data_IF_276843047316
#
_entry.id   IF_276843047316
#
_cell.length_a   1.000
_cell.length_b   1.000
_cell.length_c   1.000
_cell.angle_alpha   90.00
_cell.angle_beta   90.00
_cell.angle_gamma   90.00
#
_symmetry.space_group_name_H-M   'P 1'
#
loop_
_entity.id
_entity.type
_entity.pdbx_description
1 polymer ?
#
# COMPACT_ATOMS: atom_id res chain seq x y z
N UNK A 1 -3.81 18.69 15.66
CA UNK A 1 -3.76 18.78 13.94
C UNK A 1 -1.92 18.23 14.12
N UNK A 2 -1.34 19.24 14.09
CA UNK A 2 0.36 18.74 14.50
C UNK A 2 0.83 17.25 13.99
N UNK A 3 0.02 16.04 14.34
CA UNK A 3 0.44 14.96 14.17
C UNK A 3 0.21 14.10 13.29
N UNK A 4 -0.77 14.32 12.51
CA UNK A 4 -0.64 14.08 11.22
C UNK A 4 0.10 14.72 10.16
N UNK A 5 0.49 15.93 9.75
CA UNK A 5 1.23 16.69 9.31
C UNK A 5 2.45 16.15 9.70
N UNK A 6 3.11 15.50 10.74
CA UNK A 6 4.46 15.08 10.98
C UNK A 6 4.09 13.65 10.22
N UNK A 7 3.69 12.79 10.57
CA UNK A 7 3.17 11.08 9.78
C UNK A 7 3.45 12.06 7.74
N UNK A 8 2.57 12.54 7.58
CA UNK A 8 2.92 12.94 6.17
C UNK A 8 4.39 13.66 5.83
N UNK A 9 4.90 14.25 6.34
CA UNK A 9 6.21 14.43 6.32
C UNK A 9 7.23 13.57 6.93
N UNK A 10 6.82 12.59 7.68
CA UNK A 10 7.58 11.30 7.69
C UNK A 10 7.42 10.20 6.08
N UNK A 11 6.68 10.28 6.05
CA UNK A 11 6.08 9.42 4.74
C UNK A 11 6.89 10.06 3.01
N UNK A 12 6.83 11.41 3.04
CA UNK A 12 7.56 12.26 2.46
C UNK A 12 9.05 11.82 2.11
N UNK A 13 9.40 10.94 3.11
CA UNK A 13 10.88 10.79 3.35
C UNK A 13 11.56 9.30 2.94
N UNK A 14 10.31 8.62 3.59
CA UNK A 14 10.60 7.31 3.48
C UNK A 14 10.29 7.03 2.52
N UNK A 15 8.93 6.82 1.68
CA UNK A 15 8.34 6.40 0.66
C UNK A 15 9.09 6.59 -0.84
N UNK A 16 10.32 7.41 -0.93
CA UNK A 16 11.12 7.50 -2.21
C UNK A 16 11.80 6.91 -1.60
N UNK A 17 12.79 6.45 -0.82
CA UNK A 17 13.64 5.68 -0.29
C UNK A 17 13.50 3.83 -0.82
N UNK A 18 12.26 3.60 0.11
CA UNK A 18 11.70 1.99 -0.46
C UNK A 18 11.18 2.12 -2.10
N UNK A 19 10.56 2.95 -3.27
CA UNK A 19 10.89 3.26 -4.30
C UNK A 19 12.02 3.25 -5.17
N UNK A 20 12.90 4.14 -4.53
CA UNK A 20 14.01 4.03 -5.30
C UNK A 20 15.01 2.47 -5.10
N UNK A 21 14.62 1.85 -4.10
CA UNK A 21 15.06 0.27 -3.42
C UNK A 21 14.56 -0.65 -4.87
N UNK A 22 12.76 -0.64 -4.47
CA UNK A 22 12.43 -1.44 -5.57
C UNK A 22 13.31 -0.93 -6.76
N UNK A 23 13.02 -0.08 -7.36
CA UNK A 23 13.62 0.65 -8.63
C UNK A 23 14.56 -0.28 -9.11
N UNK A 24 15.54 -0.07 -8.13
CA UNK A 24 17.34 -0.70 -7.91
C UNK A 24 16.86 -2.46 -7.59
N UNK A 25 16.14 -3.13 -7.02
CA UNK A 25 16.09 -4.52 -6.90
C UNK A 25 15.10 -4.96 -8.83
N UNK A 26 14.08 -4.01 -8.73
CA UNK A 26 13.99 -4.79 -10.30
C UNK A 26 14.70 -4.24 -11.51
N UNK A 27 15.08 -3.66 -11.59
CA UNK A 27 16.31 -3.35 -12.56
C UNK A 27 17.03 -4.60 -12.47
N UNK A 28 17.76 -5.13 -11.36
CA UNK A 28 18.96 -6.36 -10.93
C UNK A 28 18.00 -7.54 -11.61
N UNK A 29 16.60 -7.52 -10.82
CA UNK A 29 16.05 -8.88 -11.70
C UNK A 29 15.97 -9.03 -12.93
N UNK A 30 15.11 -8.43 -13.61
CA UNK A 30 15.02 -7.91 -15.15
C UNK A 30 16.51 -8.17 -15.80
N UNK A 31 17.96 -7.36 -15.15
CA UNK A 31 19.16 -7.77 -15.80
C UNK A 31 19.37 -9.00 -15.89
N UNK A 32 19.44 -9.90 -14.43
CA UNK A 32 19.54 -11.46 -14.12
C UNK A 32 18.79 -12.09 -15.30
N UNK A 33 17.85 -12.12 -15.38
CA UNK A 33 16.09 -12.28 -15.96
C UNK A 33 17.44 -12.75 -17.51
N UNK A 34 17.44 -11.69 -18.02
CA UNK A 34 17.73 -11.08 -19.76
C UNK A 34 18.87 -11.88 -19.58
N UNK A 35 20.16 -11.69 -18.72
CA UNK A 35 21.33 -12.46 -19.27
C UNK A 35 21.55 -13.79 -19.14
N UNK A 36 20.76 -14.48 -18.18
CA UNK A 36 20.40 -15.69 -17.84
C UNK A 36 19.80 -16.47 -19.15
N UNK A 37 18.47 -15.78 -19.66
CA UNK A 37 18.00 -15.96 -21.06
C UNK A 37 18.88 -16.47 -22.05
N UNK A 38 19.76 -15.56 -22.06
CA UNK A 38 20.68 -15.58 -23.14
C UNK A 38 21.43 -17.30 -23.24
N UNK A 39 21.94 -17.17 -21.85
CA UNK A 39 23.12 -17.93 -21.33
C UNK A 39 22.89 -19.48 -21.52
N UNK A 40 21.51 -19.59 -21.14
CA UNK A 40 20.48 -20.99 -20.98
C UNK A 40 19.68 -21.20 -22.23
N UNK A 41 19.97 -20.60 -23.61
CA UNK A 41 19.24 -21.56 -24.45
C UNK A 41 17.44 -21.36 -24.20
N UNK A 42 17.29 -20.66 -23.47
CA UNK A 42 15.41 -20.57 -22.89
C UNK A 42 15.55 -21.87 -22.05
N UNK A 43 16.46 -22.43 -21.54
CA UNK A 43 16.13 -24.03 -20.88
C UNK A 43 15.86 -23.10 -19.20
N UNK A 44 14.54 -23.12 -18.71
CA UNK A 44 13.49 -22.53 -17.53
C UNK A 44 14.93 -23.31 -16.39
N UNK A 45 15.25 -24.70 -16.16
CA UNK A 45 15.66 -24.92 -14.73
C UNK A 45 16.89 -24.15 -14.26
N UNK A 46 17.73 -23.85 -15.23
CA UNK A 46 18.72 -23.22 -14.54
C UNK A 46 18.51 -21.69 -13.87
N UNK A 47 17.27 -21.05 -14.82
CA UNK A 47 17.08 -19.84 -14.06
C UNK A 47 16.72 -19.41 -13.32
N UNK A 48 15.81 -20.70 -12.66
CA UNK A 48 15.03 -20.55 -11.58
C UNK A 48 16.41 -20.08 -9.87
N UNK A 49 17.27 -20.72 -10.25
CA UNK A 49 17.94 -21.05 -9.13
C UNK A 49 18.83 -19.49 -9.05
N UNK A 50 18.98 -19.00 -10.33
CA UNK A 50 19.59 -17.68 -10.49
C UNK A 50 18.91 -15.99 -10.48
N UNK A 51 17.26 -16.58 -10.37
CA UNK A 51 16.39 -15.68 -10.06
C UNK A 51 15.76 -15.67 -8.75
N UNK A 52 16.35 -16.58 -7.84
CA UNK A 52 15.30 -16.71 -6.28
C UNK A 52 16.32 -15.17 -5.81
N UNK A 53 17.46 -14.85 -5.68
CA UNK A 53 18.61 -14.51 -4.35
C UNK A 53 17.48 -13.13 -4.92
N UNK A 54 17.05 -12.80 -6.14
CA UNK A 54 16.42 -11.23 -6.82
C UNK A 54 15.23 -11.29 -6.54
N UNK A 55 14.71 -12.66 -5.85
CA UNK A 55 13.28 -12.32 -5.66
C UNK A 55 12.71 -12.42 -4.64
N UNK A 56 13.62 -13.08 -3.47
CA UNK A 56 14.43 -12.70 -2.29
C UNK A 56 14.12 -11.31 -1.68
N UNK A 57 15.19 -10.38 -2.14
CA UNK A 57 14.88 -9.16 -1.90
C UNK A 57 13.95 -8.28 -2.54
N UNK A 58 13.48 -8.61 -3.74
CA UNK A 58 12.29 -7.90 -3.93
C UNK A 58 11.24 -8.15 -2.90
N UNK A 59 10.77 -9.47 -2.46
CA UNK A 59 10.03 -9.65 -0.95
C UNK A 59 10.64 -9.04 0.23
N UNK A 60 11.61 -8.52 0.29
CA UNK A 60 12.44 -7.73 1.29
C UNK A 60 11.41 -5.75 1.05
N UNK A 61 12.00 -6.05 -0.32
CA UNK A 61 11.04 -4.30 -0.27
C UNK A 61 9.40 -4.38 0.08
N UNK A 62 9.09 -5.27 -0.36
CA UNK A 62 7.49 -5.73 -0.19
C UNK A 62 7.24 -5.78 1.58
N UNK A 63 8.17 -6.37 2.06
CA UNK A 63 7.90 -6.37 3.60
C UNK A 63 8.27 -5.18 4.41
N UNK A 64 9.38 -4.63 4.24
CA UNK A 64 9.50 -3.14 4.29
C UNK A 64 8.57 -2.29 3.89
N UNK A 65 7.90 -2.32 2.75
CA UNK A 65 6.52 -1.59 2.93
C UNK A 65 5.52 -1.83 3.47
N UNK A 66 5.07 -3.02 3.22
CA UNK A 66 3.76 -3.64 4.42
C UNK A 66 4.38 -2.86 5.87
N UNK A 67 5.69 -2.65 5.93
CA UNK A 67 5.81 -3.05 7.65
C UNK A 67 5.46 -1.14 7.59
N UNK A 68 5.98 -0.37 6.71
CA UNK A 68 5.62 0.75 6.63
C UNK A 68 4.05 1.59 6.87
N UNK A 69 3.63 0.69 6.09
CA UNK A 69 1.86 1.03 6.02
C UNK A 69 1.06 0.22 7.04
N UNK A 70 1.50 -0.42 7.60
CA UNK A 70 0.81 -0.83 9.07
C UNK A 70 1.22 0.44 10.25
N UNK A 71 2.84 0.45 10.41
CA UNK A 71 3.30 1.54 11.03
C UNK A 71 2.18 3.17 11.29
N UNK A 72 1.56 3.66 9.58
CA UNK A 72 1.50 5.07 9.81
C UNK A 72 -0.07 4.43 9.73
N UNK A 73 -0.70 3.62 9.27
CA UNK A 73 -2.15 3.11 10.01
C UNK A 73 -2.04 3.41 11.84
N UNK A 74 -1.32 2.56 12.28
CA UNK A 74 -1.23 2.74 13.82
C UNK A 74 -1.23 4.13 14.29
N UNK A 75 -0.38 4.97 13.40
CA UNK A 75 0.34 6.36 13.94
C UNK A 75 -1.14 7.09 13.67
N UNK A 76 -1.70 7.07 12.51
CA UNK A 76 -3.06 7.90 12.80
C UNK A 76 -4.34 7.41 13.45
N UNK A 77 -4.40 6.13 13.91
CA UNK A 77 -5.63 5.96 14.40
C UNK A 77 -5.06 6.35 16.07
N UNK A 78 -3.77 6.18 16.46
CA UNK A 78 -3.30 6.87 17.35
C UNK A 78 -3.22 8.48 17.60
N UNK A 79 -3.11 8.70 16.66
CA UNK A 79 -3.33 10.28 16.32
C UNK A 79 -5.03 11.05 16.60
N UNK A 80 -5.63 10.04 16.54
CA UNK A 80 -7.45 10.69 16.53
C UNK A 80 -7.81 10.22 17.74
N UNK A 81 -9.24 10.74 18.54
CA UNK A 81 -10.20 9.97 18.91
C UNK A 81 -10.73 8.43 18.54
N UNK A 82 -11.39 8.27 19.57
CA UNK A 82 -11.87 6.58 19.04
C UNK A 82 -12.72 6.96 18.14
N UNK A 83 -13.70 7.73 18.23
CA UNK A 83 -14.51 7.85 16.93
C UNK A 83 -13.89 8.51 15.38
N UNK A 84 -12.81 9.15 15.39
CA UNK A 84 -12.37 9.33 13.95
C UNK A 84 -11.80 8.11 13.60
N UNK A 85 -10.86 7.43 14.97
CA UNK A 85 -9.98 6.29 14.54
C UNK A 85 -10.60 5.23 13.77
N UNK A 86 -12.27 5.28 14.32
CA UNK A 86 -13.14 4.01 14.25
C UNK A 86 -13.95 4.43 12.57
N UNK A 87 -14.05 5.25 12.12
CA UNK A 87 -14.20 5.98 11.30
C UNK A 87 -13.17 5.86 9.72
N UNK A 88 -12.33 6.40 10.06
CA UNK A 88 -10.49 6.18 9.35
C UNK A 88 -10.85 4.61 8.94
N UNK A 89 -10.56 3.68 10.26
CA UNK A 89 -10.53 2.13 9.68
C UNK A 89 -11.37 1.80 8.29
N UNK A 90 -12.91 2.39 8.99
CA UNK A 90 -14.35 2.09 8.55
C UNK A 90 -13.85 2.18 6.61
N UNK A 91 -13.43 3.57 6.35
CA UNK A 91 -13.54 4.42 4.85
C UNK A 91 -11.95 3.36 4.47
N UNK A 92 -10.66 3.28 5.24
CA UNK A 92 -9.95 2.28 5.00
C UNK A 92 -10.42 1.01 3.93
N UNK A 93 -11.28 -0.03 4.83
CA UNK A 93 -11.44 -0.89 4.70
C UNK A 93 -12.15 -0.81 3.05
N UNK A 94 -13.35 -0.43 3.20
CA UNK A 94 -14.24 0.17 2.00
C UNK A 94 -13.05 0.74 0.70
N UNK A 95 -12.27 1.33 0.84
CA UNK A 95 -11.24 1.45 -0.44
C UNK A 95 -10.30 0.54 -0.23
N UNK A 96 -10.07 -0.45 0.40
CA UNK A 96 -9.44 -1.47 0.05
C UNK A 96 -10.29 -2.95 -0.76
N UNK A 97 -11.18 -2.66 -0.48
CA UNK A 97 -12.44 -3.40 -0.94
C UNK A 97 -12.49 -2.81 -2.25
N UNK A 98 -13.10 -2.06 -2.41
CA UNK A 98 -13.13 -1.08 -4.07
C UNK A 98 -12.02 -1.29 -4.48
N UNK A 99 -10.96 -1.60 -4.24
CA UNK A 99 -10.07 -2.32 -5.11
C UNK A 99 -9.93 -3.51 -5.87
N UNK A 100 -10.71 -4.12 -4.85
CA UNK A 100 -10.94 -5.84 -5.32
C UNK A 100 -12.08 -6.66 -6.11
N UNK A 101 -12.97 -5.53 -5.71
CA UNK A 101 -14.19 -6.08 -6.61
C UNK A 101 -15.64 -4.89 -6.63
N UNK A 102 -15.55 -4.56 -7.94
CA UNK A 102 -16.73 -3.24 -8.54
C UNK A 102 -17.86 -3.81 -8.17
N UNK A 103 -18.57 -5.34 -7.70
CA UNK A 103 -19.49 -5.92 -7.05
C UNK A 103 -19.55 -5.56 -5.29
N UNK A 104 -18.68 -6.15 -4.77
CA UNK A 104 -18.11 -5.82 -3.25
C UNK A 104 -18.70 -4.03 -3.09
N UNK A 105 -18.18 -2.88 -3.78
CA UNK A 105 -17.95 -1.55 -3.72
C UNK A 105 -19.71 -1.30 -4.14
N UNK A 106 -20.09 -1.68 -4.80
CA UNK A 106 -21.73 -1.52 -5.05
C UNK A 106 -22.53 -1.87 -3.73
N UNK A 107 -22.14 -3.58 -3.59
CA UNK A 107 -22.79 -4.15 -2.10
C UNK A 107 -22.33 -3.10 -0.58
N UNK A 108 -21.51 -2.62 -0.59
CA UNK A 108 -21.31 -1.78 0.32
C UNK A 108 -21.51 -0.35 0.00
N UNK A 109 -21.98 0.19 -0.97
CA UNK A 109 -22.76 1.41 -0.76
C UNK A 109 -24.68 1.71 -0.58
N UNK A 110 -24.68 -0.03 -0.79
CA UNK A 110 -25.88 -0.02 -0.93
C UNK A 110 -26.21 -0.58 0.83
N UNK A 111 -25.32 -1.02 1.59
CA UNK A 111 -24.99 -0.97 3.13
C UNK A 111 -25.87 0.45 3.78
N UNK A 112 -27.31 0.40 4.46
CA UNK A 112 -27.94 1.13 4.87
C UNK A 112 -27.28 1.58 6.20
N UNK A 113 -26.54 1.29 6.73
CA UNK A 113 -26.41 1.85 7.97
C UNK A 113 -26.37 3.71 8.13
N UNK A 114 -27.35 3.90 8.59
CA UNK A 114 -28.06 5.47 8.76
C UNK A 114 -26.82 6.10 9.60
N UNK A 115 -25.96 7.12 9.15
CA UNK A 115 -25.22 8.30 9.66
C UNK A 115 -26.06 9.45 9.34
N UNK A 116 -27.66 9.20 10.04
CA UNK A 116 -28.42 10.35 9.96
C UNK A 116 -28.76 10.33 11.57
N UNK A 117 -28.72 11.58 11.85
CA UNK A 117 -28.43 12.93 11.55
C UNK A 117 -27.14 14.14 11.85
N UNK A 118 -26.74 15.16 12.02
CA UNK A 118 -27.10 16.03 10.53
C UNK A 118 -25.63 17.33 10.77
N UNK A 119 -25.43 17.65 9.55
CA UNK A 119 -24.71 18.84 9.49
C UNK A 119 -24.85 19.07 8.28
N UNK A 120 -26.08 20.24 8.37
CA UNK A 120 -27.24 20.89 7.54
C UNK A 120 -26.09 21.93 7.19
N UNK A 121 -25.40 21.38 5.68
CA UNK A 121 -24.61 22.66 5.19
C UNK A 121 -25.75 24.04 4.57
N UNK A 122 -25.99 24.60 6.17
CA UNK A 122 -26.69 26.21 5.76
C UNK A 122 -25.37 27.27 4.32
N UNK A 123 -25.78 27.65 3.40
CA UNK A 123 -25.38 28.15 2.55
C UNK A 123 -24.18 29.44 3.27
N UNK A 124 -23.36 29.36 2.64
CA UNK A 124 -22.79 30.99 2.86
C UNK A 124 -23.21 31.54 1.66
N UNK A 125 -24.03 32.84 1.45
CA UNK A 125 -24.56 33.74 1.07
C UNK A 125 -22.77 34.46 0.34
#
# INVERSE_FOLDING_TARGET
MLSIEQIECGLRLMVPALVSRMKKVQAAFVGRVAEKWVSCDGKKIAMEESVKVEMEEMLGVFLDANRLRKSVITDIVNATDVYQGALFLDGLAQFLVGFKDPELLGEFQSCKIPITRGVHWAAFE
#
